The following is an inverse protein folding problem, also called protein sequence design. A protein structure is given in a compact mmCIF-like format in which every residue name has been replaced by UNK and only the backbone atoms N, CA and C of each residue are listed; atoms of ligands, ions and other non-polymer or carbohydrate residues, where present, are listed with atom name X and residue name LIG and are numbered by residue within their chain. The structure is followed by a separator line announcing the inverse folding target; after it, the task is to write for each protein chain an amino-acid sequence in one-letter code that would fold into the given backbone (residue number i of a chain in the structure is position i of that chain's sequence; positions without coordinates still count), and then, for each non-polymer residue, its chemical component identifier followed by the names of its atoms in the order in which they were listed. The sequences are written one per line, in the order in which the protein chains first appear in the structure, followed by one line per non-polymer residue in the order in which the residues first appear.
data_IF_270754236412
#
_entry.id   IF_270754236412
#
_cell.length_a   1.000
_cell.length_b   1.000
_cell.length_c   1.000
_cell.angle_alpha   90.00
_cell.angle_beta   90.00
_cell.angle_gamma   90.00
#
_symmetry.space_group_name_H-M   'P 1'
#
loop_
_entity.id
_entity.type
_entity.pdbx_description
1 polymer ?
#
# COMPACT_ATOMS: atom_id res chain seq x y z
N UNK A 1 4.89 17.90 28.73
CA UNK A 1 5.21 16.15 29.10
C UNK A 1 4.35 15.20 29.53
N UNK A 2 4.06 15.22 30.26
CA UNK A 2 3.44 14.14 31.09
C UNK A 2 2.18 13.69 30.59
N UNK A 3 1.54 15.00 30.48
CA UNK A 3 -0.21 14.78 29.11
C UNK A 3 0.13 14.35 27.99
N UNK A 4 1.18 14.62 26.84
CA UNK A 4 1.50 14.18 26.15
C UNK A 4 2.16 12.85 26.02
N UNK A 5 2.56 12.55 26.79
CA UNK A 5 3.18 11.45 27.08
C UNK A 5 1.73 10.22 27.08
N UNK A 6 0.87 10.44 28.14
CA UNK A 6 -0.28 9.60 28.34
C UNK A 6 -1.34 9.37 27.03
N UNK A 7 -1.21 10.47 26.21
CA UNK A 7 -1.47 10.62 24.90
C UNK A 7 -1.12 9.77 23.90
N UNK A 8 0.44 9.91 23.79
CA UNK A 8 0.94 9.38 22.44
C UNK A 8 0.96 7.29 22.63
N UNK A 9 0.80 7.09 24.44
CA UNK A 9 0.62 5.93 25.17
C UNK A 9 -0.65 5.37 24.72
N UNK A 10 -1.52 6.20 24.32
CA UNK A 10 -3.15 5.80 24.25
C UNK A 10 -3.40 5.73 22.79
N UNK A 11 -2.66 6.58 21.86
CA UNK A 11 -2.47 6.29 20.72
C UNK A 11 -2.02 5.13 20.20
N UNK A 12 -0.48 4.88 20.46
CA UNK A 12 -0.09 3.47 20.17
C UNK A 12 -0.87 2.34 20.59
N UNK A 13 -1.12 1.77 21.93
CA UNK A 13 -2.27 1.05 22.11
C UNK A 13 -3.61 0.93 21.41
N UNK A 14 -4.29 1.94 21.03
CA UNK A 14 -4.81 1.83 20.40
C UNK A 14 -4.81 1.63 18.46
N UNK A 15 -3.58 1.99 18.24
CA UNK A 15 -3.35 1.32 16.91
C UNK A 15 -2.53 -0.10 16.97
N UNK A 16 -1.78 -0.34 17.90
CA UNK A 16 -1.82 -1.62 17.96
C UNK A 16 -3.20 -3.07 18.01
N UNK A 17 -4.00 -2.81 18.75
CA UNK A 17 -5.45 -3.01 19.08
C UNK A 17 -6.66 -3.26 17.77
N UNK A 18 -5.87 -2.19 16.73
CA UNK A 18 -6.49 -1.63 15.48
C UNK A 18 -5.78 -2.97 14.45
N UNK A 19 -4.27 -2.50 14.49
CA UNK A 19 -3.77 -3.69 13.75
C UNK A 19 -3.81 -5.03 14.23
N UNK A 20 -3.71 -5.43 15.54
CA UNK A 20 -4.38 -7.22 15.11
C UNK A 20 -5.46 -7.07 14.98
N UNK A 21 -6.12 -6.46 14.66
CA UNK A 21 -7.71 -6.72 13.62
C UNK A 21 -7.68 -6.88 12.63
N UNK A 22 -6.60 -6.17 12.12
CA UNK A 22 -6.27 -5.99 10.14
C UNK A 22 -6.38 -7.73 9.62
N UNK A 23 -6.87 -7.99 8.61
CA UNK A 23 -6.16 -8.87 7.83
C UNK A 23 -5.48 -8.79 6.68
N UNK A 24 -6.04 -7.34 5.94
CA UNK A 24 -5.59 -6.34 4.78
C UNK A 24 -4.99 -5.11 4.97
N UNK A 25 -3.63 -4.99 4.41
CA UNK A 25 -3.45 -3.37 4.55
C UNK A 25 -3.53 -2.89 2.84
N UNK A 26 -3.85 -2.01 2.20
CA UNK A 26 -3.78 -1.21 1.28
C UNK A 26 -2.06 -0.34 0.93
N UNK A 27 -1.67 -0.41 0.49
CA UNK A 27 -0.52 -0.09 -0.09
C UNK A 27 -0.38 1.18 -0.55
N UNK A 28 -0.05 2.39 -0.74
CA UNK A 28 0.15 3.39 -1.06
C UNK A 28 1.08 3.39 -2.87
N UNK A 29 1.32 4.38 -3.39
CA UNK A 29 2.18 4.65 -4.88
C UNK A 29 3.21 4.92 -4.05
N UNK A 30 3.44 5.92 -3.35
CA UNK A 30 4.81 5.96 -3.03
C UNK A 30 5.56 5.19 -2.46
N UNK A 31 5.15 4.29 -1.85
CA UNK A 31 5.76 2.71 -1.45
C UNK A 31 5.75 1.87 -2.24
N UNK A 32 5.17 1.39 -3.25
CA UNK A 32 4.95 0.75 -4.40
C UNK A 32 6.52 1.32 -4.80
N UNK A 33 6.58 2.39 -5.20
CA UNK A 33 7.29 2.99 -6.26
C UNK A 33 8.46 2.78 -5.68
N UNK A 34 8.93 3.21 -4.56
CA UNK A 34 10.02 3.48 -3.78
C UNK A 34 10.51 1.41 -3.39
N UNK A 35 9.25 0.84 -3.85
CA UNK A 35 10.15 -1.02 -3.24
C UNK A 35 10.32 -1.27 -4.97
N UNK A 36 9.45 -0.46 -6.50
CA UNK A 36 10.45 -1.09 -7.52
C UNK A 36 11.36 -0.30 -7.64
N UNK A 37 11.86 0.60 -6.91
CA UNK A 37 13.37 1.41 -7.30
C UNK A 37 14.42 0.77 -6.22
N UNK A 38 13.73 -0.51 -5.83
CA UNK A 38 15.00 -1.58 -4.68
C UNK A 38 14.97 -0.28 -3.48
N UNK A 39 14.24 0.78 -2.79
CA UNK A 39 14.67 1.16 -1.26
C UNK A 39 14.85 0.22 -0.33
N UNK A 40 16.12 0.12 0.32
CA UNK A 40 16.35 -1.56 0.77
C UNK A 40 15.04 -1.02 2.36
N UNK A 41 14.95 -0.66 2.69
CA UNK A 41 14.25 0.29 4.34
C UNK A 41 12.52 -0.51 3.59
N UNK A 42 11.83 0.33 2.31
CA UNK A 42 10.89 -0.10 1.64
C UNK A 42 10.66 -1.40 1.49
N UNK A 43 11.66 -2.10 1.14
CA UNK A 43 11.54 -3.78 0.38
C UNK A 43 11.72 -4.63 1.92
N UNK A 44 12.26 -4.57 2.75
CA UNK A 44 12.11 -4.88 3.81
C UNK A 44 11.10 -4.24 4.27
N UNK A 45 10.30 -3.53 4.68
CA UNK A 45 9.04 -3.59 5.23
C UNK A 45 8.04 -4.16 4.33
N UNK A 46 7.89 -4.18 3.19
CA UNK A 46 7.04 -4.66 2.65
C UNK A 46 6.79 -6.24 3.09
N UNK A 47 8.12 -6.87 3.08
CA UNK A 47 8.60 -8.10 3.27
C UNK A 47 7.71 -8.79 4.95
N UNK A 48 8.20 -7.49 5.83
CA UNK A 48 7.80 -7.95 6.88
C UNK A 48 5.55 -7.51 6.64
N UNK A 49 5.48 -6.45 6.31
CA UNK A 49 4.21 -6.63 6.13
C UNK A 49 3.41 -7.58 5.47
N UNK A 50 3.84 -8.02 4.62
CA UNK A 50 3.73 -9.67 3.78
C UNK A 50 3.50 -10.90 4.47
N UNK A 51 4.16 -10.79 5.11
CA UNK A 51 4.28 -12.22 6.26
C UNK A 51 3.05 -12.01 7.34
N UNK A 52 2.42 -10.74 7.74
CA UNK A 52 1.33 -10.50 8.56
C UNK A 52 -0.09 -10.12 7.93
N UNK A 53 0.14 -9.18 6.73
CA UNK A 53 -1.18 -8.80 6.58
C UNK A 53 -1.59 -9.29 4.77
N UNK A 54 -2.71 -9.63 4.32
CA UNK A 54 -2.93 -9.61 3.08
C UNK A 54 -2.55 -8.28 2.13
N UNK A 55 -1.84 -8.31 1.33
CA UNK A 55 -1.22 -6.99 0.36
C UNK A 55 -2.42 -6.49 -0.99
N UNK A 56 -3.03 -5.43 -0.53
CA UNK A 56 -3.37 -4.65 -1.39
C UNK A 56 -3.14 -3.54 -2.09
N UNK A 57 -3.87 -3.22 -3.30
CA UNK A 57 -3.54 -1.40 -3.74
C UNK A 57 -5.05 -1.31 -4.40
N UNK A 58 -5.12 0.23 -4.75
CA UNK A 58 -6.02 0.63 -5.72
C UNK A 58 -5.79 0.44 -7.03
N UNK A 59 -7.17 0.37 -7.64
CA UNK A 59 -7.02 0.19 -9.12
C UNK A 59 -6.43 1.64 -9.40
N UNK A 60 -6.36 3.12 -9.06
CA UNK A 60 -5.97 4.41 -9.14
C UNK A 60 -4.34 4.40 -8.76
N UNK A 61 -4.08 3.62 -7.84
CA UNK A 61 -2.35 3.27 -7.78
C UNK A 61 -1.74 2.59 -8.69
N UNK A 62 -2.38 1.41 -9.25
CA UNK A 62 -2.13 0.23 -10.72
C UNK A 62 -1.94 1.53 -11.36
N UNK A 63 -3.31 2.66 -11.83
CA UNK A 63 -2.72 3.13 -12.83
C UNK A 63 -1.61 3.66 -12.74
N UNK A 64 -1.47 4.88 -12.02
CA UNK A 64 -0.62 5.80 -11.80
C UNK A 64 0.85 4.92 -11.85
N UNK A 65 1.30 3.82 -11.53
CA UNK A 65 2.32 3.30 -11.63
C UNK A 65 2.47 2.68 -13.34
N UNK A 66 1.20 2.03 -13.43
CA UNK A 66 1.06 1.99 -15.52
C UNK A 66 2.03 3.14 -16.42
N UNK A 67 1.18 4.77 -15.83
CA UNK A 67 1.19 5.41 -15.90
C UNK A 67 3.09 6.30 -16.23
N UNK A 68 3.14 6.03 -14.77
CA UNK A 68 4.99 6.57 -14.83
C UNK A 68 5.82 5.62 -15.26
N UNK A 69 5.67 4.49 -15.73
CA UNK A 69 6.30 3.56 -16.17
C UNK A 69 6.41 3.43 -17.53
N UNK A 70 5.32 4.18 -18.09
CA UNK A 70 5.10 4.40 -19.64
C UNK A 70 6.34 6.19 -19.84
N UNK A 71 6.29 6.31 -19.10
CA UNK A 71 7.15 7.85 -19.05
C UNK A 71 8.54 7.91 -18.94
N UNK A 72 9.08 6.56 -18.62
CA UNK A 72 10.42 6.55 -18.79
C UNK A 72 11.61 6.02 -20.17
N UNK A 73 12.59 6.13 -19.54
CA UNK A 73 13.26 5.97 -20.55
C UNK A 73 13.46 4.10 -21.05
N UNK A 74 12.96 3.74 -19.76
CA UNK A 74 13.59 2.19 -19.56
C UNK A 74 12.27 1.63 -19.47
N UNK A 75 11.15 2.19 -20.69
CA UNK A 75 9.67 1.79 -20.56
C UNK A 75 9.24 0.63 -20.47
N UNK A 76 9.76 -0.48 -21.44
CA UNK A 76 9.68 -2.12 -21.83
C UNK A 76 10.10 -2.59 -20.43
N UNK A 77 10.98 -2.84 -19.54
CA UNK A 77 11.55 -3.24 -18.45
C UNK A 77 10.59 -2.81 -16.77
N UNK A 78 10.48 -1.82 -17.25
CA UNK A 78 9.54 -0.55 -15.55
C UNK A 78 8.27 -1.41 -16.10
N UNK A 79 7.51 -1.63 -17.10
CA UNK A 79 5.76 -1.92 -17.54
C UNK A 79 6.12 -3.54 -16.84
N UNK A 80 7.01 -4.25 -17.19
CA UNK A 80 7.02 -5.73 -16.84
C UNK A 80 7.21 -5.94 -15.13
N UNK A 81 7.82 -4.84 -14.74
CA UNK A 81 8.10 -4.79 -12.75
C UNK A 81 7.09 -4.34 -12.61
N UNK A 82 6.23 -3.06 -13.01
CA UNK A 82 5.00 -2.82 -12.55
C UNK A 82 3.92 -4.11 -12.64
N UNK A 83 3.85 -4.96 -13.81
CA UNK A 83 2.86 -5.77 -14.35
C UNK A 83 3.39 -6.93 -12.62
N UNK A 84 4.28 -7.30 -12.99
CA UNK A 84 5.12 -8.55 -11.84
C UNK A 84 4.55 -7.69 -10.38
N UNK A 85 4.58 -6.91 -10.22
CA UNK A 85 4.74 -6.09 -8.43
C UNK A 85 2.98 -6.26 -8.70
N UNK A 86 1.80 -5.84 -9.44
CA UNK A 86 0.73 -6.03 -9.46
C UNK A 86 -0.24 -7.66 -9.11
N UNK A 87 0.29 -8.40 -10.22
CA UNK A 87 0.38 -9.67 -10.00
C UNK A 87 0.41 -10.67 -8.61
N UNK A 88 1.03 -9.24 -7.77
CA UNK A 88 1.42 -9.98 -5.83
C UNK A 88 0.27 -9.28 -5.38
N UNK A 89 -0.41 -8.19 -5.87
CA UNK A 89 -1.23 -7.56 -4.74
C UNK A 89 -2.62 -7.70 -5.27
N UNK A 90 -3.66 -7.61 -4.27
CA UNK A 90 -4.81 -7.68 -4.21
C UNK A 90 -5.39 -6.28 -4.97
N UNK A 91 -5.88 -6.46 -6.21
CA UNK A 91 -6.15 -4.76 -6.67
C UNK A 91 -7.63 -4.20 -6.59
N UNK A 92 -7.84 -3.34 -5.24
CA UNK A 92 -9.20 -3.01 -5.36
C UNK A 92 -9.47 -1.74 -6.17
N UNK A 93 -11.47 -2.15 -6.75
CA UNK A 93 -11.69 -1.40 -7.19
C UNK A 93 -12.30 -0.61 -7.02
N UNK A 94 -12.30 0.55 -7.54
CA UNK A 94 -13.26 1.99 -7.19
C UNK A 94 -14.77 1.58 -7.81
N UNK A 95 -15.73 1.19 -6.30
CA UNK A 95 -17.51 1.37 -6.59
C UNK A 95 -17.66 2.42 -6.06
N UNK A 96 -18.74 2.83 -6.96
CA UNK A 96 -19.29 4.50 -6.75
C UNK A 96 -20.52 3.27 -5.01
N UNK A 97 -21.03 4.58 -4.37
CA UNK A 97 -21.90 4.07 -3.35
C UNK A 97 -23.61 4.05 -4.29
N UNK A 98 -23.64 2.81 -4.70
CA UNK A 98 -25.20 2.81 -5.01
C UNK A 98 -25.86 3.18 -3.30
N UNK A 99 -26.46 4.25 -3.85
CA UNK A 99 -27.35 4.70 -2.49
C UNK A 99 -28.41 3.75 -3.52
N UNK A 100 -29.26 2.59 -2.54
CA UNK A 100 -30.08 2.21 -2.96
C UNK A 100 -31.49 2.96 -2.77
N UNK A 101 -31.99 3.90 -3.60
CA UNK A 101 -32.87 4.55 -3.39
C UNK A 101 -34.38 4.35 -2.92
N UNK A 102 -34.73 4.86 -1.79
CA UNK A 102 -35.90 5.32 -1.57
C UNK A 102 -36.29 4.07 0.02
#
# INVERSE_FOLDING_TARGET
MERERRRDQKDKGFIEGWMEKMESICIDTDFLIDTLRGHQETVEKIRELEGVFHLSTTVINGFELCYGSYKTERMEQNILCVDKLLNRLSILQMTGVVEAGW
#
